data_IF_956146451838
#
_entry.id   IF_956146451838
#
_cell.length_a   1.000
_cell.length_b   1.000
_cell.length_c   1.000
_cell.angle_alpha   90.00
_cell.angle_beta   90.00
_cell.angle_gamma   90.00
#
_symmetry.space_group_name_H-M   'P 1'
#
loop_
_entity.id
_entity.type
_entity.pdbx_description
1 polymer ?
#
# COMPACT_ATOMS: atom_id res chain seq x y z
N UNK A 1 -0.84 11.43 -0.45
CA UNK A 1 -0.80 11.37 -2.01
C UNK A 1 0.47 10.44 -2.35
N UNK A 2 -0.36 10.05 -3.67
CA UNK A 2 0.45 8.77 -3.95
C UNK A 2 1.96 8.43 -4.87
N UNK A 3 2.39 7.58 -5.08
CA UNK A 3 4.34 7.75 -5.57
C UNK A 3 3.45 7.23 -7.24
N UNK A 4 4.44 7.74 -8.23
CA UNK A 4 4.27 7.76 -9.57
C UNK A 4 3.85 5.98 -10.23
N UNK A 5 4.72 4.58 -9.42
CA UNK A 5 4.37 3.94 -9.75
C UNK A 5 2.73 3.47 -9.18
N UNK A 6 2.38 3.68 -7.83
CA UNK A 6 1.32 3.52 -7.68
C UNK A 6 0.00 3.98 -8.58
N UNK A 7 0.30 5.15 -8.85
CA UNK A 7 -0.41 5.74 -9.97
C UNK A 7 -0.65 5.10 -10.89
N UNK A 8 0.63 4.72 -11.75
CA UNK A 8 0.36 3.84 -13.20
C UNK A 8 -0.67 2.73 -13.05
N UNK A 9 -0.36 1.70 -11.87
CA UNK A 9 -0.85 0.57 -11.54
C UNK A 9 -2.40 0.40 -11.69
N UNK A 10 -2.94 1.49 -10.39
CA UNK A 10 -3.89 1.63 -10.06
C UNK A 10 -4.95 2.52 -11.51
N UNK A 11 -4.05 3.18 -12.53
CA UNK A 11 -4.88 3.93 -13.73
C UNK A 11 -4.99 2.72 -14.54
N UNK A 12 -4.13 1.81 -14.82
CA UNK A 12 -4.58 0.65 -15.02
C UNK A 12 -5.40 -0.21 -15.05
N UNK A 13 -5.35 -0.23 -13.62
CA UNK A 13 -6.47 -1.60 -12.74
C UNK A 13 -7.86 -0.91 -13.23
N UNK A 14 -7.79 0.32 -13.31
CA UNK A 14 -9.46 1.13 -13.50
C UNK A 14 -9.54 1.35 -15.02
N UNK A 15 -8.57 1.29 -15.89
CA UNK A 15 -8.59 0.83 -17.60
C UNK A 15 -9.33 -0.71 -17.71
N UNK A 16 -8.64 -1.57 -16.90
CA UNK A 16 -9.13 -3.10 -17.20
C UNK A 16 -10.82 -3.65 -16.61
N UNK A 17 -10.79 -2.52 -15.53
CA UNK A 17 -12.54 -2.78 -15.09
C UNK A 17 -13.26 -2.17 -15.74
N UNK A 18 -14.70 -3.23 -15.40
CA UNK A 18 -15.46 -3.07 -16.33
C UNK A 18 -16.59 -1.73 -16.19
N UNK A 19 -15.89 -1.16 -15.60
CA UNK A 19 -17.11 0.14 -15.37
C UNK A 19 -15.41 1.12 -14.86
N UNK A 20 -15.72 2.47 -15.37
CA UNK A 20 -15.05 3.51 -15.05
C UNK A 20 -15.57 4.96 -14.45
N UNK A 21 -16.96 4.60 -13.83
CA UNK A 21 -17.67 5.28 -12.98
C UNK A 21 -16.77 5.90 -11.70
N UNK A 22 -17.28 6.67 -11.60
CA UNK A 22 -16.31 7.68 -9.94
C UNK A 22 -16.40 6.75 -8.66
N UNK A 23 -17.19 5.90 -8.71
CA UNK A 23 -17.59 5.18 -7.50
C UNK A 23 -17.30 3.31 -7.78
N UNK A 24 -16.69 3.52 -9.18
CA UNK A 24 -16.19 2.26 -9.11
C UNK A 24 -14.77 1.80 -8.79
N UNK A 25 -15.49 0.07 -8.23
CA UNK A 25 -14.07 -0.56 -6.94
C UNK A 25 -12.74 -0.56 -8.19
N UNK A 26 -11.72 0.22 -7.59
CA UNK A 26 -10.35 0.07 -8.16
C UNK A 26 -9.84 -1.44 -8.46
N UNK A 27 -10.64 -2.53 -7.95
CA UNK A 27 -10.17 -3.78 -7.28
C UNK A 27 -11.43 -4.49 -7.61
N UNK A 28 -11.56 -5.04 -8.62
CA UNK A 28 -12.63 -6.01 -8.96
C UNK A 28 -11.99 -7.39 -8.75
N UNK A 29 -13.05 -8.32 -8.81
CA UNK A 29 -12.56 -9.64 -9.16
C UNK A 29 -12.66 -10.00 -10.57
N UNK A 30 -12.70 -11.00 -11.04
CA UNK A 30 -12.88 -11.49 -12.68
C UNK A 30 -14.67 -11.25 -12.92
N UNK A 31 -15.31 -11.11 -11.92
CA UNK A 31 -17.02 -11.51 -11.69
C UNK A 31 -17.82 -9.57 -12.20
N UNK A 32 -16.61 -8.79 -11.47
CA UNK A 32 -16.91 -7.59 -11.66
C UNK A 32 -16.98 -6.82 -10.33
N UNK A 33 -16.97 -7.55 -8.99
CA UNK A 33 -17.42 -7.76 -7.71
C UNK A 33 -16.08 -7.50 -6.52
N UNK A 34 -16.27 -7.13 -5.69
CA UNK A 34 -15.09 -6.84 -4.89
C UNK A 34 -14.45 -7.91 -4.51
N UNK A 35 -12.99 -7.32 -3.79
CA UNK A 35 -12.00 -8.40 -3.95
C UNK A 35 -12.16 -8.99 -2.69
N UNK A 36 -12.44 -10.18 -2.29
CA UNK A 36 -12.19 -10.16 -0.79
C UNK A 36 -10.16 -10.92 -0.20
N UNK A 37 -9.91 -10.01 0.72
CA UNK A 37 -8.88 -10.75 1.05
C UNK A 37 -8.14 -12.01 0.31
N UNK A 38 -8.99 -13.13 0.90
CA UNK A 38 -7.99 -14.55 0.65
C UNK A 38 -7.97 -14.25 -0.91
N UNK A 39 -8.63 -13.65 -1.91
CA UNK A 39 -8.74 -13.54 -3.09
C UNK A 39 -7.01 -13.17 -3.38
N UNK A 40 -6.54 -11.95 -2.65
CA UNK A 40 -5.57 -11.18 -2.94
C UNK A 40 -4.50 -12.12 -2.38
N UNK A 41 -4.98 -13.02 -1.16
CA UNK A 41 -3.68 -13.67 -0.89
C UNK A 41 -3.40 -14.89 -2.04
N UNK A 42 -4.41 -15.46 -2.11
CA UNK A 42 -4.33 -16.48 -3.25
C UNK A 42 -3.23 -16.24 -4.57
N UNK A 43 -4.05 -14.62 -4.81
CA UNK A 43 -3.25 -14.18 -6.49
C UNK A 43 -1.79 -13.50 -5.89
N UNK A 44 -1.55 -13.06 -5.16
CA UNK A 44 0.12 -12.93 -4.39
C UNK A 44 0.85 -14.38 -4.67
N UNK A 45 0.39 -15.28 -3.75
CA UNK A 45 0.63 -16.74 -3.48
C UNK A 45 1.16 -17.38 -5.24
N UNK A 46 0.02 -17.48 -6.23
CA UNK A 46 0.37 -17.68 -7.43
C UNK A 46 1.24 -17.22 -8.25
N UNK A 47 1.18 -15.24 -8.06
CA UNK A 47 2.37 -14.76 -8.61
C UNK A 47 3.62 -14.70 -7.95
N UNK A 48 3.89 -15.54 -7.21
CA UNK A 48 5.09 -15.98 -6.31
C UNK A 48 5.32 -17.22 -6.40
N UNK A 49 4.60 -17.63 -7.15
CA UNK A 49 4.88 -19.44 -7.23
C UNK A 49 6.31 -19.54 -8.18
N UNK A 50 6.83 -19.24 -9.04
CA UNK A 50 8.23 -19.17 -9.67
C UNK A 50 9.29 -18.56 -8.94
N UNK A 51 9.10 -18.18 -8.07
CA UNK A 51 10.04 -17.44 -6.87
C UNK A 51 10.42 -18.05 -5.66
N UNK A 52 10.40 -19.56 -5.31
CA UNK A 52 10.82 -20.10 -4.28
C UNK A 52 11.10 -19.44 -2.83
N UNK A 53 11.69 -18.65 -3.01
CA UNK A 53 12.77 -18.30 -2.04
C UNK A 53 11.56 -16.71 -1.65
N UNK A 54 10.76 -16.44 -2.65
CA UNK A 54 9.53 -15.11 -1.93
C UNK A 54 8.41 -16.24 -1.46
N UNK A 55 8.36 -17.11 -0.75
CA UNK A 55 7.08 -17.40 -1.01
C UNK A 55 6.44 -17.14 0.95
N UNK A 56 7.50 -16.74 1.22
CA UNK A 56 6.95 -16.18 2.62
C UNK A 56 6.74 -15.07 2.68
N UNK A 57 6.35 -14.29 1.58
CA UNK A 57 6.04 -12.69 1.57
C UNK A 57 4.52 -12.92 1.35
N UNK A 58 3.77 -12.25 2.31
CA UNK A 58 2.40 -11.73 2.72
C UNK A 58 2.07 -10.41 2.00
N UNK A 59 0.95 -10.00 2.01
CA UNK A 59 0.12 -8.80 2.15
C UNK A 59 1.13 -7.81 3.22
N UNK A 60 1.52 -8.23 4.43
CA UNK A 60 1.85 -7.89 5.44
C UNK A 60 3.07 -7.48 5.23
N UNK A 61 4.16 -8.13 4.75
CA UNK A 61 5.43 -8.04 4.09
C UNK A 61 5.51 -6.39 3.48
N UNK A 62 4.88 -6.35 2.26
CA UNK A 62 4.65 -5.02 1.66
C UNK A 62 4.12 -4.05 2.47
N UNK A 63 3.64 -4.11 3.21
CA UNK A 63 3.09 -2.81 4.10
C UNK A 63 4.46 -2.83 5.22
N UNK A 64 5.23 -3.84 6.12
CA UNK A 64 6.54 -3.21 6.71
C UNK A 64 7.58 -2.90 6.05
N UNK A 65 7.82 -3.16 5.07
CA UNK A 65 8.58 -2.14 3.62
C UNK A 65 8.75 -1.25 3.64
N UNK A 66 7.08 -0.41 3.33
CA UNK A 66 6.80 0.64 3.25
C UNK A 66 6.88 1.76 4.47
N UNK A 67 6.46 0.78 5.43
CA UNK A 67 6.64 1.31 7.05
C UNK A 67 8.39 1.65 7.02
N UNK A 68 8.99 0.80 7.20
CA UNK A 68 10.75 0.55 6.93
C UNK A 68 11.17 2.09 6.62
N UNK A 69 10.97 1.59 5.03
CA UNK A 69 11.30 3.12 3.83
C UNK A 69 11.28 4.40 4.68
N UNK A 70 10.03 4.72 5.11
CA UNK A 70 9.27 6.07 5.13
C UNK A 70 9.98 6.17 6.52
N UNK A 71 10.54 5.24 7.42
CA UNK A 71 11.47 5.63 8.75
C UNK A 71 12.78 5.74 8.68
N UNK A 72 13.40 5.04 7.82
CA UNK A 72 14.49 5.72 7.79
C UNK A 72 14.51 6.86 6.86
N UNK A 73 13.96 7.23 6.05
CA UNK A 73 13.81 8.56 5.17
C UNK A 73 13.43 9.72 5.99
N UNK A 74 12.41 9.11 6.80
CA UNK A 74 11.34 10.71 6.84
C UNK A 74 10.95 10.59 8.77
N UNK A 75 11.53 9.37 9.51
CA UNK A 75 11.57 9.35 10.59
C UNK A 75 10.30 8.69 11.54
N UNK A 76 9.97 8.21 12.28
CA UNK A 76 9.48 6.99 13.10
C UNK A 76 8.08 7.45 13.17
N UNK A 77 7.69 8.84 13.10
CA UNK A 77 6.40 9.61 13.09
C UNK A 77 5.64 9.61 12.23
N UNK A 78 6.28 10.02 10.84
CA UNK A 78 5.67 9.47 9.57
C UNK A 78 5.76 8.58 9.22
N UNK A 79 6.26 7.04 9.93
CA UNK A 79 6.18 5.89 9.52
C UNK A 79 4.66 5.56 10.23
N UNK A 80 4.88 5.82 11.49
CA UNK A 80 3.39 5.95 11.92
C UNK A 80 2.51 6.09 11.43
N UNK A 81 2.14 7.40 10.63
CA UNK A 81 1.08 7.87 10.66
C UNK A 81 0.66 7.66 9.07
N UNK A 82 2.03 7.00 8.08
CA UNK A 82 1.59 6.16 6.70
C UNK A 82 1.06 4.86 7.14
N UNK A 83 1.03 4.22 8.20
CA UNK A 83 0.47 2.74 8.52
C UNK A 83 -0.95 3.11 9.33
N UNK A 84 -0.79 4.50 9.71
CA UNK A 84 -2.29 4.78 10.35
C UNK A 84 -2.32 4.05 11.95
N UNK A 85 -1.23 4.26 12.44
CA UNK A 85 -1.36 3.81 13.79
C UNK A 85 -1.79 4.77 14.94
N UNK A 86 -2.86 4.14 15.63
CA UNK A 86 -3.80 5.33 16.54
C UNK A 86 -2.97 5.81 17.64
N UNK A 87 -1.78 5.87 18.53
CA UNK A 87 -1.40 6.16 19.50
C UNK A 87 -0.11 6.00 19.92
N UNK A 88 0.71 7.29 20.15
CA UNK A 88 1.72 7.08 21.06
C UNK A 88 0.94 6.78 22.14
N UNK A 89 2.07 6.05 23.36
CA UNK A 89 1.87 5.53 24.37
C UNK A 89 1.47 6.72 25.11
N UNK A 90 0.43 7.13 26.07
CA UNK A 90 0.05 7.51 27.17
C UNK A 90 0.65 8.63 27.38
N UNK A 91 -0.45 9.90 27.59
CA UNK A 91 -0.02 10.98 27.47
C UNK A 91 -0.08 12.56 26.73
N UNK A 92 -1.17 12.21 25.78
CA UNK A 92 -2.16 13.48 24.67
C UNK A 92 -3.45 13.70 24.93
N UNK A 93 -3.91 13.26 25.98
CA UNK A 93 -5.45 13.23 25.78
C UNK A 93 -6.46 14.59 25.22
N UNK A 94 -5.62 15.19 24.88
CA UNK A 94 -6.33 16.56 23.94
C UNK A 94 -5.94 16.84 22.64
N UNK A 95 -6.44 16.84 21.42
CA UNK A 95 -6.81 17.13 20.60
C UNK A 95 -5.36 16.69 19.12
N UNK A 96 -5.51 15.34 18.75
CA UNK A 96 -5.06 15.37 17.53
C UNK A 96 -6.03 15.08 16.46
N UNK A 97 -6.80 15.93 15.89
CA UNK A 97 -7.33 15.78 15.03
C UNK A 97 -7.33 14.88 13.78
N UNK A 98 -8.39 13.85 13.43
CA UNK A 98 -7.91 12.51 12.66
C UNK A 98 -7.56 13.30 11.39
N UNK A 99 -6.29 13.20 11.12
CA UNK A 99 -5.55 13.63 10.11
C UNK A 99 -5.21 12.32 9.21
N UNK A 100 -6.56 11.54 8.49
CA UNK A 100 -6.37 10.57 7.80
C UNK A 100 -5.56 10.85 6.57
N UNK A 101 -4.54 11.59 6.75
CA UNK A 101 -3.61 12.09 5.72
C UNK A 101 -2.68 11.97 6.29
N UNK A 102 -1.27 10.67 5.81
CA UNK A 102 -0.20 9.89 5.93
C UNK A 102 0.32 11.47 4.92
N UNK A 103 2.18 11.04 5.79
CA UNK A 103 3.33 12.08 5.55
C UNK A 103 3.30 11.63 3.69
N UNK A 104 3.79 13.14 2.98
CA UNK A 104 4.04 13.13 1.67
C UNK A 104 5.56 12.17 1.73
N UNK A 105 5.28 10.89 1.53
CA UNK A 105 6.34 9.76 1.47
C UNK A 105 6.50 9.47 -0.31
N UNK A 106 6.09 10.36 -1.11
CA UNK A 106 6.40 9.92 -2.52
C UNK A 106 7.42 10.09 -2.96
N UNK A 107 8.20 10.87 -2.66
CA UNK A 107 9.90 11.22 -2.92
C UNK A 107 10.75 9.71 -2.71
N UNK A 108 10.81 9.52 -1.17
CA UNK A 108 11.23 8.07 -0.83
C UNK A 108 10.59 7.06 -1.06
N UNK A 109 9.40 6.98 -1.59
CA UNK A 109 8.78 5.57 -1.86
C UNK A 109 9.21 5.70 -3.49
N UNK A 110 9.52 6.54 -4.54
CA UNK A 110 9.82 6.61 -5.84
C UNK A 110 10.96 6.70 -5.58
N UNK A 111 12.23 6.75 -4.67
CA UNK A 111 13.16 6.41 -4.71
C UNK A 111 13.44 4.91 -4.52
N UNK A 112 12.70 4.30 -3.45
CA UNK A 112 12.78 2.71 -3.54
C UNK A 112 12.43 2.03 -4.69
N UNK A 113 11.69 2.72 -5.18
CA UNK A 113 10.88 1.78 -6.57
C UNK A 113 11.98 1.48 -7.71
N UNK A 114 12.48 2.86 -8.02
CA UNK A 114 13.59 3.11 -8.73
C UNK A 114 14.94 2.08 -8.59
N UNK A 115 15.37 1.78 -7.64
CA UNK A 115 16.68 0.97 -6.95
C UNK A 115 15.78 -1.18 -7.42
N UNK A 116 14.68 -1.12 -7.46
CA UNK A 116 14.08 -2.87 -7.21
C UNK A 116 14.28 -2.83 -9.01
N UNK A 117 15.52 -2.99 -9.62
CA UNK A 117 15.59 -3.94 -11.20
C UNK A 117 15.88 -5.10 -10.56
N UNK A 118 15.01 -6.21 -11.15
CA UNK A 118 15.27 -7.45 -11.35
C UNK A 118 15.19 -7.39 -12.82
#
# INVERSE_FOLDING_TARGET
MLPKFGVKILTALVGDSASTAPDATALTNRDGGLVALSNIRSGLREALAPHEHLRWITPHSFRRSVGTVVRDELGVEAAQQQLGHRQLATTERHYVQRRNTGPDARAALNKWSGHGGI
#
